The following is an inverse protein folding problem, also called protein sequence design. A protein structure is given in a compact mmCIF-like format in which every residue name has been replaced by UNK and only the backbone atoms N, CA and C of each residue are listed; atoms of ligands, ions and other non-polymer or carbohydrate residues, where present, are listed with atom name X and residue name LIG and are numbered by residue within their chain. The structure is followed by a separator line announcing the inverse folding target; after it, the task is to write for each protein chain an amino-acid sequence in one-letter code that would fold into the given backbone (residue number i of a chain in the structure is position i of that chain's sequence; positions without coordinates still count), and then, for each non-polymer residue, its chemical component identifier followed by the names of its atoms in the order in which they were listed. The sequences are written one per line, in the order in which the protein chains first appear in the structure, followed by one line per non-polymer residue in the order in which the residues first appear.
data_IF_867127248598
#
_entry.id   IF_867127248598
#
_cell.length_a   1.000
_cell.length_b   1.000
_cell.length_c   1.000
_cell.angle_alpha   90.00
_cell.angle_beta   90.00
_cell.angle_gamma   90.00
#
_symmetry.space_group_name_H-M   'P 1'
#
loop_
_entity.id
_entity.type
_entity.pdbx_description
1 polymer ?
#
# COMPACT_ATOMS: atom_id res chain seq x y z
N UNK A 1 9.19 15.78 33.45
CA UNK A 1 9.98 15.36 32.41
C UNK A 1 10.16 13.70 33.23
N UNK A 2 9.95 12.34 32.59
CA UNK A 2 10.50 11.59 32.42
C UNK A 2 11.97 11.17 33.06
N UNK A 3 11.92 10.74 34.29
CA UNK A 3 13.46 10.41 34.75
C UNK A 3 14.22 9.76 34.03
N UNK A 4 15.64 9.95 33.60
CA UNK A 4 16.61 9.03 33.01
C UNK A 4 16.61 7.59 33.54
N UNK A 5 16.77 6.52 32.57
CA UNK A 5 17.04 5.05 32.88
C UNK A 5 17.78 4.39 33.92
N UNK A 6 18.86 5.12 33.98
CA UNK A 6 19.80 5.25 35.24
C UNK A 6 19.05 5.95 36.31
N UNK A 7 18.57 6.36 36.34
CA UNK A 7 18.32 6.87 37.70
C UNK A 7 16.67 6.01 38.46
N UNK A 8 16.04 5.55 37.55
CA UNK A 8 15.05 4.75 37.80
C UNK A 8 15.53 3.03 37.92
N UNK A 9 16.47 3.13 37.29
CA UNK A 9 17.33 1.55 37.36
C UNK A 9 17.72 1.62 39.61
N UNK A 10 18.39 2.31 39.69
CA UNK A 10 18.98 2.92 40.81
C UNK A 10 17.74 2.94 41.65
N UNK A 11 16.85 3.71 41.60
CA UNK A 11 15.29 3.72 42.34
C UNK A 11 15.24 2.44 42.72
N UNK A 12 14.86 1.53 41.42
CA UNK A 12 14.59 0.03 41.80
C UNK A 12 15.49 -0.80 42.92
N UNK A 13 16.57 -0.62 43.04
CA UNK A 13 17.68 -1.20 44.00
C UNK A 13 18.58 -1.67 43.30
N UNK A 14 18.63 -1.48 41.83
CA UNK A 14 20.17 -2.20 40.92
C UNK A 14 21.57 -1.27 41.16
N UNK A 15 22.24 -2.30 41.51
CA UNK A 15 23.59 -2.08 41.93
C UNK A 15 24.48 -1.46 40.64
N UNK A 16 25.18 -0.79 40.82
CA UNK A 16 25.77 0.35 39.91
C UNK A 16 26.56 -0.53 38.41
N UNK A 17 26.88 -1.75 39.18
CA UNK A 17 27.45 -2.67 38.04
C UNK A 17 26.57 -3.28 37.20
N UNK A 18 25.16 -3.55 37.38
CA UNK A 18 24.34 -4.10 36.91
C UNK A 18 23.61 -2.93 36.10
N UNK A 19 23.29 -1.27 36.43
CA UNK A 19 23.30 -0.39 35.85
C UNK A 19 24.19 -0.18 34.66
N UNK A 20 25.21 -0.10 34.73
CA UNK A 20 26.35 -0.38 33.84
C UNK A 20 26.47 -1.25 32.97
N UNK A 21 26.12 -2.77 33.82
CA UNK A 21 26.71 -3.74 32.02
C UNK A 21 25.16 -3.75 31.42
N UNK A 22 23.98 -3.09 32.02
CA UNK A 22 22.65 -3.33 31.30
C UNK A 22 22.93 -2.09 30.20
N UNK A 23 23.48 -0.71 30.31
CA UNK A 23 23.25 0.35 29.73
C UNK A 23 24.42 -0.34 28.22
N UNK A 24 25.30 -0.39 29.00
CA UNK A 24 26.45 -1.15 27.58
C UNK A 24 25.66 -2.41 26.84
N UNK A 25 24.68 -2.99 27.63
CA UNK A 25 24.04 -4.31 26.16
C UNK A 25 22.99 -3.40 25.62
N UNK A 26 22.46 -2.41 26.13
CA UNK A 26 21.24 -1.41 25.48
C UNK A 26 21.71 -0.36 24.80
N UNK A 27 23.04 0.71 24.71
CA UNK A 27 23.49 1.26 23.93
C UNK A 27 24.77 0.68 23.60
N UNK A 28 25.47 -0.41 23.52
CA UNK A 28 26.26 -0.52 22.61
C UNK A 28 26.41 -0.68 21.39
N UNK A 29 27.29 -0.08 20.45
CA UNK A 29 27.51 0.44 19.65
C UNK A 29 27.59 -0.74 18.33
N UNK A 30 27.52 -2.29 18.72
CA UNK A 30 27.40 -3.35 18.06
C UNK A 30 26.21 -3.94 17.98
N UNK A 31 25.50 -3.90 19.09
CA UNK A 31 23.97 -4.28 18.63
C UNK A 31 23.22 -3.00 18.08
N UNK A 32 23.06 -1.84 18.21
CA UNK A 32 22.70 -0.76 17.01
C UNK A 32 23.00 -1.34 15.87
N UNK A 33 23.99 -1.18 15.69
CA UNK A 33 25.09 -1.20 14.06
C UNK A 33 23.76 -2.78 13.75
N UNK A 34 24.01 -3.88 14.45
CA UNK A 34 23.47 -4.77 13.64
C UNK A 34 21.78 -4.59 13.47
N UNK A 35 20.91 -4.13 14.49
CA UNK A 35 19.70 -4.29 14.52
C UNK A 35 19.55 -3.04 12.86
N UNK A 36 20.28 -2.09 13.00
CA UNK A 36 19.99 -0.95 12.05
C UNK A 36 20.37 -1.75 10.49
N UNK A 37 21.54 -2.51 10.25
CA UNK A 37 21.82 -3.55 9.12
C UNK A 37 20.95 -4.78 8.57
N UNK A 38 20.22 -5.15 9.57
CA UNK A 38 19.52 -6.21 9.59
C UNK A 38 18.04 -5.50 9.28
N UNK A 39 18.12 -4.31 10.10
CA UNK A 39 16.48 -3.88 8.90
C UNK A 39 16.69 -2.97 7.20
N UNK A 40 17.73 -2.68 7.35
CA UNK A 40 17.91 -2.34 5.62
C UNK A 40 18.04 -2.86 4.66
N UNK A 41 18.33 -4.58 4.92
CA UNK A 41 18.86 -4.90 4.01
C UNK A 41 17.49 -6.59 3.73
N UNK A 42 16.20 -6.56 4.74
CA UNK A 42 15.64 -6.77 4.91
C UNK A 42 14.27 -6.44 3.84
N UNK A 43 14.35 -4.98 4.34
CA UNK A 43 13.50 -4.06 3.31
C UNK A 43 12.72 -4.36 2.14
N UNK A 44 13.54 -4.43 0.87
CA UNK A 44 13.27 -4.50 -0.04
C UNK A 44 12.54 -5.55 -0.69
N UNK A 45 12.84 -6.85 -0.29
CA UNK A 45 12.37 -8.25 -0.36
C UNK A 45 10.96 -8.07 0.03
N UNK A 46 11.12 -8.09 1.21
CA UNK A 46 9.38 -7.66 1.87
C UNK A 46 8.21 -6.71 1.43
N UNK A 47 9.20 -5.59 0.69
CA UNK A 47 8.08 -4.95 -0.57
C UNK A 47 7.60 -5.68 -1.32
N UNK A 48 8.80 -6.06 -2.33
CA UNK A 48 8.39 -6.96 -3.46
C UNK A 48 7.45 -8.12 -3.71
N UNK A 49 7.91 -9.09 -1.82
CA UNK A 49 6.64 -9.73 -1.94
C UNK A 49 5.53 -9.06 -1.27
N UNK A 50 5.07 -7.79 -0.79
CA UNK A 50 4.03 -7.40 -0.32
C UNK A 50 3.34 -6.84 -1.85
N UNK A 51 4.35 -6.43 -2.91
CA UNK A 51 3.36 -6.02 -4.08
C UNK A 51 3.08 -7.08 -4.98
N UNK A 52 3.94 -8.33 -4.66
CA UNK A 52 2.73 -9.38 -5.33
C UNK A 52 1.44 -10.01 -5.13
N UNK A 53 2.15 -10.33 -3.58
CA UNK A 53 1.04 -10.60 -2.62
C UNK A 53 -0.06 -9.80 -3.06
N UNK A 54 -0.35 -8.41 -2.87
CA UNK A 54 -1.24 -6.94 -3.24
C UNK A 54 -1.64 -7.64 -4.74
N UNK A 55 -1.03 -7.67 -5.36
CA UNK A 55 -1.71 -8.09 -7.21
C UNK A 55 -1.69 -9.39 -6.78
N UNK A 56 -1.65 -10.65 -6.71
CA UNK A 56 -2.91 -12.17 -6.54
C UNK A 56 -3.86 -11.74 -5.67
N UNK A 57 -4.13 -11.48 -4.23
CA UNK A 57 -5.24 -10.67 -3.77
C UNK A 57 -5.93 -9.62 -4.62
N UNK A 58 -5.75 -8.73 -4.89
CA UNK A 58 -6.40 -8.50 -6.54
C UNK A 58 -6.83 -8.81 -7.42
N UNK A 59 -6.12 -9.76 -8.11
CA UNK A 59 -6.97 -10.58 -9.02
C UNK A 59 -8.07 -11.75 -8.54
N UNK A 60 -7.66 -12.42 -7.37
CA UNK A 60 -8.56 -13.53 -6.74
C UNK A 60 -9.93 -12.72 -6.29
N UNK A 61 -9.53 -11.68 -5.83
CA UNK A 61 -10.72 -10.81 -5.38
C UNK A 61 -11.69 -10.20 -6.73
N UNK A 62 -10.89 -9.68 -7.36
CA UNK A 62 -11.47 -9.42 -8.72
C UNK A 62 -12.52 -11.03 -9.79
N UNK A 63 -11.98 -11.74 -9.10
CA UNK A 63 -12.61 -13.49 -9.64
C UNK A 63 -13.43 -14.20 -8.84
N UNK A 64 -13.73 -13.52 -8.00
CA UNK A 64 -14.06 -13.99 -6.69
C UNK A 64 -15.20 -12.94 -6.68
N UNK A 65 -15.53 -11.93 -6.76
CA UNK A 65 -16.29 -10.74 -6.92
C UNK A 65 -17.58 -11.08 -8.16
N UNK A 66 -17.10 -11.25 -9.66
CA UNK A 66 -17.98 -11.91 -10.28
C UNK A 66 -19.19 -12.59 -9.84
N UNK A 67 -19.70 -13.61 -9.43
CA UNK A 67 -20.68 -14.13 -8.63
C UNK A 67 -21.76 -13.48 -8.07
N UNK A 68 -21.05 -12.40 -7.25
CA UNK A 68 -21.93 -11.04 -6.56
C UNK A 68 -21.84 -10.40 -7.68
N UNK A 69 -21.37 -9.90 -8.62
CA UNK A 69 -22.23 -8.85 -9.61
C UNK A 69 -23.01 -9.60 -10.42
N UNK A 70 -23.51 -10.93 -10.62
CA UNK A 70 -24.57 -11.55 -11.18
C UNK A 70 -25.98 -11.36 -10.45
N UNK A 71 -25.52 -11.61 -8.57
CA UNK A 71 -27.09 -11.58 -7.95
C UNK A 71 -27.30 -10.01 -7.90
N UNK A 72 -26.63 -9.19 -7.68
CA UNK A 72 -27.12 -7.52 -7.39
C UNK A 72 -27.32 -6.65 -8.30
N UNK A 73 -27.79 -5.65 -8.38
CA UNK A 73 -28.44 -4.77 -8.90
C UNK A 73 -27.55 -3.55 -9.30
N UNK A 74 -27.04 -3.04 -10.87
CA UNK A 74 -25.58 -2.51 -10.96
C UNK A 74 -25.56 -1.34 -10.19
N UNK A 75 -26.48 -0.66 -9.58
CA UNK A 75 -26.16 0.41 -8.77
C UNK A 75 -25.10 0.25 -7.13
N UNK A 76 -25.51 -1.24 -6.90
CA UNK A 76 -25.01 -2.05 -5.59
C UNK A 76 -23.38 -2.41 -6.30
N UNK A 77 -23.28 -2.83 -7.44
CA UNK A 77 -22.04 -3.39 -7.91
C UNK A 77 -21.34 -2.09 -8.01
N UNK A 78 -21.52 -1.27 -8.48
CA UNK A 78 -20.79 0.12 -8.90
C UNK A 78 -20.62 0.83 -7.58
N UNK A 79 -21.43 1.02 -6.42
CA UNK A 79 -20.96 1.20 -5.21
C UNK A 79 -19.54 0.30 -4.18
N UNK A 80 -19.84 -0.92 -4.39
CA UNK A 80 -19.03 -2.11 -3.89
C UNK A 80 -17.67 -1.90 -4.92
N UNK A 81 -17.41 -1.79 -6.23
CA UNK A 81 -16.70 -1.54 -6.78
C UNK A 81 -15.82 -0.73 -7.06
N UNK A 82 -16.38 0.78 -6.40
CA UNK A 82 -16.26 1.92 -5.77
C UNK A 82 -15.19 1.99 -4.80
N UNK A 83 -15.72 1.42 -3.55
CA UNK A 83 -15.44 1.11 -2.31
C UNK A 83 -13.77 0.11 -2.52
N UNK A 84 -14.12 -0.85 -3.02
CA UNK A 84 -13.11 -1.98 -3.14
C UNK A 84 -11.70 -1.63 -3.65
N UNK A 85 -12.02 -0.80 -5.11
CA UNK A 85 -10.94 -0.21 -5.82
C UNK A 85 -10.20 0.73 -5.46
N UNK A 86 -11.32 1.55 -4.13
CA UNK A 86 -10.76 2.80 -3.56
C UNK A 86 -9.49 2.09 -2.22
N UNK A 87 -9.82 0.89 -1.63
CA UNK A 87 -9.34 0.10 -0.85
C UNK A 87 -8.01 -0.32 -1.14
N UNK A 88 -8.54 -1.48 -2.05
CA UNK A 88 -6.90 -1.85 -2.95
C UNK A 88 -6.01 -0.89 -3.48
N UNK A 89 -6.55 0.33 -3.74
CA UNK A 89 -5.86 1.67 -4.34
C UNK A 89 -5.16 2.20 -3.03
N UNK A 90 -5.47 2.25 -1.92
CA UNK A 90 -4.76 2.55 -0.90
C UNK A 90 -4.00 2.06 -0.32
N UNK A 91 -4.06 0.34 -0.53
CA UNK A 91 -2.73 -0.79 -0.30
C UNK A 91 -2.19 -0.55 -0.84
N UNK A 92 -2.04 -0.56 -2.52
CA UNK A 92 -1.05 -0.18 -3.29
C UNK A 92 -0.18 1.10 -3.42
N UNK A 93 -1.25 2.14 -2.73
CA UNK A 93 -0.35 3.15 -2.42
C UNK A 93 0.32 3.74 -1.40
N UNK A 94 0.04 3.10 -0.26
CA UNK A 94 1.18 2.55 0.76
C UNK A 94 2.20 1.45 0.21
N UNK A 95 2.34 0.70 -0.27
CA UNK A 95 3.38 -0.66 -0.52
C UNK A 95 3.91 0.83 -1.31
N UNK A 96 3.62 1.10 -2.32
CA UNK A 96 4.14 1.79 -3.76
C UNK A 96 5.19 2.51 -2.83
N UNK A 97 4.33 4.25 -1.86
CA UNK A 97 5.00 5.18 -1.21
C UNK A 97 5.99 4.65 -0.55
N UNK A 98 5.95 3.58 0.34
CA UNK A 98 7.40 2.85 1.20
C UNK A 98 8.36 2.70 0.14
N UNK A 99 7.88 2.15 -0.92
CA UNK A 99 9.25 1.47 -1.83
C UNK A 99 9.67 2.86 -2.84
N UNK A 100 8.88 4.20 -3.15
CA UNK A 100 9.49 5.64 -3.00
C UNK A 100 10.49 6.08 -1.90
N UNK A 101 10.18 5.78 -0.37
CA UNK A 101 11.13 6.64 0.21
C UNK A 101 12.76 5.88 0.27
N UNK A 102 12.78 4.40 -0.20
CA UNK A 102 14.14 3.78 -0.25
C UNK A 102 14.82 4.00 -1.57
N UNK A 103 14.25 4.06 -2.35
CA UNK A 103 14.75 4.18 -3.96
C UNK A 103 14.70 5.23 -4.59
N UNK A 104 15.10 6.64 -4.96
CA UNK A 104 14.67 7.84 -5.43
C UNK A 104 14.69 7.69 -7.13
N UNK A 105 15.33 6.96 -7.34
CA UNK A 105 15.55 6.71 -9.02
C UNK A 105 14.44 5.55 -9.40
N UNK A 106 13.45 5.04 -8.70
CA UNK A 106 12.25 4.45 -9.25
C UNK A 106 11.26 4.69 -9.10
N UNK A 107 10.93 6.04 -8.81
CA UNK A 107 9.69 6.51 -8.91
C UNK A 107 8.64 6.88 -9.55
N UNK A 108 9.65 6.41 -11.40
CA UNK A 108 8.62 6.59 -12.24
C UNK A 108 8.01 4.88 -12.33
N UNK A 109 8.74 3.78 -12.21
CA UNK A 109 8.18 2.81 -11.69
C UNK A 109 7.21 2.65 -11.52
N UNK A 110 6.81 3.26 -10.26
CA UNK A 110 5.48 2.94 -9.67
C UNK A 110 4.53 3.59 -9.81
N UNK A 111 4.76 5.25 -10.72
CA UNK A 111 3.51 5.39 -11.61
C UNK A 111 3.20 4.81 -12.61
N UNK A 112 3.82 3.85 -13.81
CA UNK A 112 3.25 3.09 -14.32
C UNK A 112 3.22 1.94 -14.00
N UNK A 113 2.88 1.29 -12.96
CA UNK A 113 2.62 0.23 -12.39
C UNK A 113 1.15 -0.21 -11.83
N UNK A 114 0.65 1.26 -10.90
CA UNK A 114 -0.86 1.11 -10.76
C UNK A 114 -1.79 1.08 -11.97
N UNK A 115 -1.36 2.26 -13.38
CA UNK A 115 -2.33 1.84 -14.21
C UNK A 115 -2.18 0.76 -14.74
N UNK A 116 -0.99 -0.03 -15.02
CA UNK A 116 -0.42 -1.68 -15.60
C UNK A 116 -1.53 -2.40 -14.76
N UNK A 117 -1.32 -2.59 -13.12
CA UNK A 117 -2.23 -3.58 -12.70
C UNK A 117 -3.69 -3.38 -12.89
N UNK A 118 -4.24 -1.83 -12.85
CA UNK A 118 -5.62 -1.46 -13.10
C UNK A 118 -6.04 -2.55 -14.14
N UNK A 119 -5.57 -1.96 -15.76
CA UNK A 119 -5.92 -2.59 -17.11
C UNK A 119 -5.86 -4.18 -17.07
N UNK A 120 -4.84 -5.07 -16.49
CA UNK A 120 -4.44 -6.54 -16.23
C UNK A 120 -5.48 -6.87 -15.61
N UNK A 121 -6.60 -6.44 -14.35
CA UNK A 121 -7.72 -6.53 -13.97
C UNK A 121 -8.87 -6.35 -14.34
N UNK A 122 -9.28 -4.93 -15.22
CA UNK A 122 -9.88 -4.81 -16.39
C UNK A 122 -10.07 -6.04 -17.31
N UNK A 123 -9.17 -6.47 -18.41
CA UNK A 123 -8.91 -7.24 -18.93
C UNK A 123 -9.51 -8.42 -18.59
N UNK A 124 -8.94 -9.12 -17.31
CA UNK A 124 -9.15 -10.30 -16.39
C UNK A 124 -10.94 -10.26 -16.43
N UNK A 125 -11.35 -9.63 -14.95
CA UNK A 125 -12.55 -9.53 -15.58
C UNK A 125 -13.61 -9.55 -16.22
N UNK A 126 -13.61 -8.56 -17.94
CA UNK A 126 -14.39 -8.47 -19.00
C UNK A 126 -14.10 -10.39 -19.55
N UNK A 127 -12.42 -10.54 -19.16
CA UNK A 127 -13.03 -12.17 -20.43
C UNK A 127 -13.50 -13.10 -19.37
N UNK A 128 -13.44 -13.35 -18.14
CA UNK A 128 -13.74 -14.09 -16.97
C UNK A 128 -15.67 -13.66 -17.20
N UNK A 129 -15.82 -12.49 -17.10
CA UNK A 129 -17.40 -12.15 -16.58
C UNK A 129 -17.91 -12.96 -18.39
N UNK A 130 -17.16 -12.48 -19.41
CA UNK A 130 -17.60 -12.66 -20.74
C UNK A 130 -17.82 -14.22 -20.85
N UNK A 131 -17.06 -14.90 -20.05
CA UNK A 131 -17.10 -16.70 -20.12
C UNK A 131 -18.12 -17.21 -19.09
N UNK A 132 -18.45 -15.98 -18.25
CA UNK A 132 -19.78 -16.90 -17.37
C UNK A 132 -20.92 -16.33 -18.03
N UNK A 133 -21.59 -15.33 -18.88
CA UNK A 133 -22.45 -14.90 -19.45
C UNK A 133 -22.89 -16.08 -20.47
N UNK A 134 -21.68 -16.78 -20.82
CA UNK A 134 -22.24 -17.77 -21.86
C UNK A 134 -22.91 -19.37 -21.18
N UNK A 135 -22.37 -19.36 -19.96
CA UNK A 135 -23.18 -20.69 -18.76
C UNK A 135 -24.30 -20.14 -18.25
N UNK A 136 -24.61 -19.11 -18.05
CA UNK A 136 -25.51 -18.74 -17.36
C UNK A 136 -26.05 -17.00 -17.77
N UNK A 137 -27.52 -17.15 -18.16
CA UNK A 137 -27.81 -16.12 -19.13
C UNK A 137 -28.27 -15.30 -18.08
N UNK A 138 -27.12 -13.86 -17.81
CA UNK A 138 -27.64 -12.84 -16.58
C UNK A 138 -28.70 -11.97 -17.42
N UNK A 139 -29.69 -11.72 -16.48
CA UNK A 139 -30.78 -10.43 -16.63
C UNK A 139 -30.11 -9.01 -16.77
N UNK A 140 -28.97 -9.22 -15.60
CA UNK A 140 -28.29 -7.93 -15.76
C UNK A 140 -27.37 -7.60 -15.82
N UNK A 141 -27.34 -7.38 -17.62
CA UNK A 141 -26.15 -7.26 -18.60
C UNK A 141 -25.20 -6.01 -17.98
N UNK A 142 -24.25 -5.92 -17.12
CA UNK A 142 -23.72 -4.59 -16.94
C UNK A 142 -22.72 -4.45 -17.91
N UNK A 143 -22.04 -3.01 -18.70
CA UNK A 143 -21.97 -2.92 -19.45
C UNK A 143 -20.21 -2.86 -18.98
N UNK A 144 -19.20 -3.83 -19.44
CA UNK A 144 -17.84 -3.93 -18.84
C UNK A 144 -16.83 -2.84 -18.95
N UNK A 145 -17.51 -1.51 -19.85
CA UNK A 145 -16.50 -0.91 -19.75
C UNK A 145 -16.61 0.26 -18.87
N UNK A 146 -18.07 0.36 -18.35
CA UNK A 146 -18.27 1.28 -17.35
C UNK A 146 -17.78 1.05 -15.89
N UNK A 147 -17.68 -0.45 -15.67
CA UNK A 147 -17.15 -1.49 -14.37
C UNK A 147 -15.60 -1.15 -14.49
N UNK A 148 -15.18 -1.17 -15.83
CA UNK A 148 -14.06 -0.92 -15.76
C UNK A 148 -13.49 0.57 -15.71
N UNK A 149 -14.36 1.60 -15.94
CA UNK A 149 -13.95 2.41 -15.52
C UNK A 149 -14.15 3.09 -14.27
N UNK A 150 -15.26 2.83 -13.65
CA UNK A 150 -15.26 3.05 -12.17
C UNK A 150 -14.27 2.21 -11.13
N UNK A 151 -14.16 1.61 -11.56
CA UNK A 151 -12.69 0.65 -10.68
C UNK A 151 -11.57 1.38 -10.91
N UNK A 152 -10.89 1.36 -12.32
CA UNK A 152 -10.02 2.25 -12.67
C UNK A 152 -9.56 3.50 -11.86
N UNK A 153 -10.91 4.52 -11.81
CA UNK A 153 -10.64 5.58 -11.43
C UNK A 153 -10.28 5.42 -9.61
N UNK A 154 -11.39 4.53 -9.11
CA UNK A 154 -11.34 4.69 -7.75
C UNK A 154 -9.66 3.85 -7.25
N UNK A 155 -9.67 2.86 -7.96
CA UNK A 155 -8.30 2.46 -7.71
C UNK A 155 -6.85 3.28 -7.75
N UNK A 156 -7.39 4.22 -8.90
CA UNK A 156 -5.92 5.19 -8.76
C UNK A 156 -5.89 6.48 -8.11
N UNK A 157 -7.36 6.67 -7.87
CA UNK A 157 -7.44 7.96 -6.63
C UNK A 157 -6.51 8.18 -5.65
N UNK A 158 -6.13 6.88 -4.35
CA UNK A 158 -5.96 7.35 -3.90
C UNK A 158 -4.05 8.05 -3.94
N UNK A 159 -3.83 7.38 -5.10
CA UNK A 159 -2.19 7.49 -5.58
C UNK A 159 -2.48 9.07 -6.32
N UNK A 160 -3.53 9.20 -6.78
CA UNK A 160 -3.36 10.35 -7.83
C UNK A 160 -3.59 11.42 -6.81
N UNK A 161 -4.13 10.91 -6.00
CA UNK A 161 -4.37 12.56 -4.53
C UNK A 161 -3.16 12.70 -3.77
N UNK A 162 -2.46 11.56 -3.64
CA UNK A 162 -0.96 11.59 -3.23
C UNK A 162 -0.22 12.48 -4.05
N UNK A 163 0.03 12.35 -5.22
CA UNK A 163 1.17 12.82 -6.12
C UNK A 163 0.48 14.03 -6.35
N UNK A 164 -0.68 14.33 -6.25
CA UNK A 164 -0.82 16.09 -6.56
C UNK A 164 -0.39 16.46 -5.41
N UNK A 165 -1.12 16.37 -4.38
CA UNK A 165 -0.42 16.73 -2.86
C UNK A 165 0.70 16.95 -2.87
N UNK A 166 1.63 16.01 -3.25
CA UNK A 166 3.39 16.52 -3.07
C UNK A 166 3.18 17.02 -3.73
N UNK A 167 3.08 17.33 -5.47
CA UNK A 167 3.38 18.26 -6.60
C UNK A 167 3.19 19.86 -5.96
N UNK A 168 1.87 20.00 -5.50
CA UNK A 168 1.72 20.71 -4.77
C UNK A 168 2.46 21.39 -3.59
N UNK A 169 2.93 21.20 -2.93
CA UNK A 169 3.72 21.30 -1.56
C UNK A 169 5.34 21.57 -2.11
N UNK A 170 5.61 20.85 -2.90
CA UNK A 170 6.87 21.30 -3.81
C UNK A 170 6.92 22.68 -4.27
N UNK A 171 5.78 23.15 -4.99
CA UNK A 171 5.78 24.45 -5.56
C UNK A 171 6.11 25.57 -5.24
N UNK A 172 5.24 25.03 -3.71
CA UNK A 172 4.88 26.46 -2.35
C UNK A 172 6.47 26.55 -2.07
N UNK A 173 6.99 25.43 -1.56
CA UNK A 173 8.31 25.30 -1.36
C UNK A 173 9.38 26.20 -2.01
N UNK A 174 9.25 26.08 -3.10
CA UNK A 174 10.15 26.37 -4.63
C UNK A 174 10.15 28.08 -4.53
N UNK A 175 8.76 28.44 -4.19
CA UNK A 175 8.31 30.41 -4.58
C UNK A 175 8.60 30.83 -3.14
N UNK A 176 8.26 30.32 -1.87
CA UNK A 176 8.90 30.98 -1.01
C UNK A 176 10.57 31.32 -0.79
N UNK A 177 10.37 32.83 -0.86
CA UNK A 177 11.47 33.74 -0.91
C UNK A 177 12.53 33.30 0.64
N UNK A 178 13.52 32.89 0.64
CA UNK A 178 14.62 32.54 1.49
C UNK A 178 14.69 34.04 2.64
N UNK A 179 14.32 33.59 3.09
CA UNK A 179 14.15 34.66 5.00
C UNK A 179 15.31 34.24 5.55
#
# INVERSE_FOLDING_TARGET
MPKPLHQRLREKGWSEDEIRKTMDVLYSEDKQVKHQHFAKGAHPLLYWIGLVVAVISNFIFAVAFIPFMMMLNSMQVYVILAVVGYIFGAIFNVIIKDIEHIDTKHHILAGAFIPAVALVTIYLMTQVSNKFSTVIPDPNMHNPLIVSMIYLVTFSAPYVIYKVKDLIEERKNKTAPAA
#
